data_IF_215829376189
#
_entry.id   IF_215829376189
#
_cell.length_a   1.000
_cell.length_b   1.000
_cell.length_c   1.000
_cell.angle_alpha   90.00
_cell.angle_beta   90.00
_cell.angle_gamma   90.00
#
_symmetry.space_group_name_H-M   'P 1'
#
loop_
_entity.id
_entity.type
_entity.pdbx_description
1 polymer ?
#
# COMPACT_ATOMS: atom_id res chain seq x y z
N UNK A 1 7.45 -5.15 -37.30
CA UNK A 1 6.71 -4.45 -36.45
C UNK A 1 6.25 -6.22 -35.48
N UNK A 2 5.42 -6.93 -36.20
CA UNK A 2 4.87 -7.80 -35.57
C UNK A 2 5.47 -9.11 -35.52
N UNK A 3 6.70 -9.67 -35.92
CA UNK A 3 7.56 -10.85 -36.06
C UNK A 3 8.24 -10.23 -34.91
N UNK A 4 9.04 -8.59 -35.00
CA UNK A 4 9.46 -8.45 -33.98
C UNK A 4 9.00 -8.67 -32.40
N UNK A 5 7.40 -8.32 -32.52
CA UNK A 5 6.80 -8.58 -31.04
C UNK A 5 6.89 -9.95 -30.86
N UNK A 6 6.60 -10.84 -31.71
CA UNK A 6 6.63 -12.10 -30.94
C UNK A 6 7.38 -12.57 -30.58
N UNK A 7 9.35 -12.52 -30.94
CA UNK A 7 10.66 -12.61 -30.59
C UNK A 7 10.69 -11.56 -29.41
N UNK A 8 10.28 -10.47 -29.36
CA UNK A 8 10.55 -10.15 -27.91
C UNK A 8 9.48 -10.80 -26.85
N UNK A 9 8.52 -11.01 -26.88
CA UNK A 9 7.65 -11.52 -26.03
C UNK A 9 8.03 -12.76 -25.37
N UNK A 10 8.39 -13.85 -26.86
CA UNK A 10 9.25 -15.11 -26.94
C UNK A 10 10.51 -15.08 -25.59
N UNK A 11 11.36 -13.98 -25.91
CA UNK A 11 12.84 -13.48 -25.10
C UNK A 11 12.88 -13.33 -23.54
N UNK A 12 11.73 -12.26 -23.73
CA UNK A 12 11.40 -11.85 -22.55
C UNK A 12 9.81 -12.47 -21.77
N UNK A 13 9.63 -13.64 -21.98
CA UNK A 13 8.57 -13.94 -21.45
C UNK A 13 7.18 -13.27 -21.10
N UNK A 14 7.01 -12.13 -21.92
CA UNK A 14 5.71 -11.62 -21.70
C UNK A 14 4.75 -11.72 -22.34
N UNK A 15 3.29 -11.54 -21.96
CA UNK A 15 2.41 -11.96 -22.80
C UNK A 15 2.13 -11.12 -23.97
N UNK A 16 2.05 -11.82 -25.05
CA UNK A 16 1.82 -11.06 -26.10
C UNK A 16 0.87 -10.34 -27.03
N UNK A 17 -0.40 -10.50 -26.09
CA UNK A 17 -1.60 -10.02 -26.04
C UNK A 17 -1.87 -8.43 -25.73
N UNK A 18 -0.63 -8.48 -24.12
CA UNK A 18 -0.65 -7.61 -23.76
C UNK A 18 0.75 -6.28 -23.81
N UNK A 19 1.30 -6.76 -25.11
CA UNK A 19 2.75 -5.97 -25.50
C UNK A 19 2.04 -4.77 -26.09
N UNK A 20 2.00 -3.56 -26.14
CA UNK A 20 2.20 -2.18 -26.69
C UNK A 20 3.30 -1.37 -27.46
N UNK A 21 3.90 -1.17 -28.38
CA UNK A 21 4.70 -0.21 -28.99
C UNK A 21 3.80 0.83 -28.87
N UNK A 22 4.52 2.26 -28.28
CA UNK A 22 3.81 3.67 -28.42
C UNK A 22 5.33 4.40 -28.74
N UNK A 23 5.16 4.97 -29.67
CA UNK A 23 6.06 6.99 -29.82
C UNK A 23 6.10 7.68 -28.78
N UNK A 24 5.23 7.43 -27.66
CA UNK A 24 5.27 8.86 -27.04
C UNK A 24 4.74 7.68 -25.54
N UNK A 25 5.16 8.56 -24.48
CA UNK A 25 4.34 8.21 -23.08
C UNK A 25 3.33 7.81 -23.38
N UNK A 26 2.39 6.66 -22.41
CA UNK A 26 0.95 6.25 -22.74
C UNK A 26 0.48 7.61 -21.84
N UNK A 27 -1.05 7.61 -21.75
CA UNK A 27 -1.49 8.59 -21.41
C UNK A 27 -1.65 8.10 -19.14
N UNK A 28 -1.74 6.63 -18.98
CA UNK A 28 -1.77 6.80 -17.67
C UNK A 28 -0.34 6.40 -17.32
N UNK A 29 1.17 7.06 -18.00
CA UNK A 29 2.25 6.88 -17.51
C UNK A 29 2.35 7.08 -16.37
N UNK A 30 1.72 7.97 -15.19
CA UNK A 30 1.73 8.34 -14.32
C UNK A 30 1.64 7.37 -13.21
N UNK A 31 0.46 6.22 -14.05
CA UNK A 31 0.09 5.49 -12.61
C UNK A 31 0.86 4.08 -13.11
N UNK A 32 1.72 4.01 -14.09
CA UNK A 32 2.62 2.76 -14.35
C UNK A 32 4.16 2.94 -13.65
N UNK A 33 4.80 1.95 -13.27
CA UNK A 33 5.86 1.47 -12.94
C UNK A 33 6.67 1.71 -14.53
N UNK A 34 7.66 3.28 -14.67
CA UNK A 34 8.47 3.46 -15.62
C UNK A 34 9.90 2.99 -15.45
N UNK A 35 10.09 2.26 -16.46
CA UNK A 35 11.77 2.02 -16.55
C UNK A 35 12.65 2.45 -17.91
N UNK A 36 13.46 3.21 -17.73
CA UNK A 36 14.44 3.35 -19.16
C UNK A 36 15.72 2.34 -18.82
N UNK A 37 15.29 1.67 -20.36
CA UNK A 37 16.17 0.88 -20.44
C UNK A 37 17.55 1.19 -20.95
N UNK A 38 17.50 1.96 -22.34
CA UNK A 38 18.43 2.98 -22.83
C UNK A 38 17.82 3.85 -22.85
N UNK A 39 19.02 4.77 -23.78
CA UNK A 39 18.20 6.33 -24.84
C UNK A 39 17.51 5.61 -25.17
N UNK A 40 16.37 5.98 -25.56
CA UNK A 40 15.23 6.00 -26.48
C UNK A 40 14.19 4.48 -26.32
N UNK A 41 14.99 3.81 -25.49
CA UNK A 41 14.15 2.64 -24.67
C UNK A 41 13.30 2.83 -23.64
N UNK A 42 12.30 2.90 -23.45
CA UNK A 42 11.64 2.98 -22.10
C UNK A 42 10.11 2.13 -22.27
N UNK A 43 10.03 1.46 -20.92
CA UNK A 43 9.19 0.56 -20.58
C UNK A 43 8.11 1.04 -19.55
N UNK A 44 6.90 0.80 -20.16
CA UNK A 44 5.81 1.16 -18.53
C UNK A 44 5.02 0.11 -18.55
N UNK A 45 4.66 -0.18 -17.00
CA UNK A 45 3.88 -1.11 -16.72
C UNK A 45 2.47 -0.74 -15.83
N UNK A 46 1.71 -1.07 -16.52
CA UNK A 46 0.12 -0.47 -16.04
C UNK A 46 0.54 -1.60 -14.47
N UNK A 47 0.03 -0.29 -13.35
CA UNK A 47 -0.55 -1.25 -12.26
C UNK A 47 -1.80 -0.76 -11.84
N UNK A 48 -2.91 -0.63 -12.90
CA UNK A 48 -4.01 -0.14 -12.26
C UNK A 48 -5.15 -1.30 -12.62
N UNK A 49 -4.38 -1.93 -13.54
CA UNK A 49 -5.00 -3.59 -13.14
C UNK A 49 -4.68 -4.46 -12.69
N UNK A 50 -3.79 -4.63 -11.55
CA UNK A 50 -3.08 -5.40 -10.94
C UNK A 50 -3.28 -5.38 -9.36
N UNK A 51 -3.57 -4.50 -9.36
CA UNK A 51 -4.61 -4.11 -7.50
C UNK A 51 -5.60 -3.18 -7.93
N UNK A 52 -6.70 -3.46 -6.86
CA UNK A 52 -7.56 -2.62 -6.82
C UNK A 52 -7.59 -1.55 -5.14
N UNK A 53 -6.47 -0.68 -6.63
CA UNK A 53 -6.40 0.32 -5.24
C UNK A 53 -7.69 0.79 -4.56
N UNK A 54 -8.91 0.74 -5.14
CA UNK A 54 -10.06 1.87 -3.90
C UNK A 54 -10.22 0.69 -2.84
N UNK A 55 -10.33 -0.57 -3.01
CA UNK A 55 -10.27 -1.82 -1.97
C UNK A 55 -9.54 -2.05 -1.21
N UNK A 56 -7.75 -1.29 -1.11
CA UNK A 56 -6.63 -1.39 -0.53
C UNK A 56 -6.89 -0.42 -0.02
N UNK A 57 -7.24 1.23 -0.45
CA UNK A 57 -7.73 2.55 0.37
C UNK A 57 -8.52 2.00 1.05
N UNK A 58 -9.76 1.13 0.92
CA UNK A 58 -10.37 1.28 1.79
C UNK A 58 -10.27 0.37 3.46
N UNK A 59 -9.48 -1.08 2.36
CA UNK A 59 -8.86 -1.70 3.73
C UNK A 59 -7.61 -1.17 4.82
N UNK A 60 -6.58 -0.09 4.24
CA UNK A 60 -6.01 0.39 5.16
C UNK A 60 -6.38 1.89 5.77
N UNK A 61 -7.61 2.16 5.19
CA UNK A 61 -8.45 3.41 6.04
C UNK A 61 -9.32 2.83 7.46
N UNK A 62 -9.90 1.74 6.90
CA UNK A 62 -10.15 0.74 8.45
C UNK A 62 -9.57 0.68 9.22
N UNK A 63 -8.05 -0.34 8.89
CA UNK A 63 -7.21 -0.69 9.61
C UNK A 63 -6.58 0.89 10.53
N UNK A 64 -6.59 1.38 9.67
CA UNK A 64 -5.90 2.78 10.45
C UNK A 64 -7.08 3.20 11.76
N UNK A 65 -8.38 3.63 11.44
CA UNK A 65 -9.44 4.06 11.91
C UNK A 65 -9.44 3.41 13.78
N UNK A 66 -9.29 1.85 13.08
CA UNK A 66 -9.41 0.38 14.52
C UNK A 66 -8.31 0.87 15.08
N UNK A 67 -7.09 0.56 14.91
CA UNK A 67 -5.90 1.33 15.82
C UNK A 67 -5.77 2.57 16.10
N UNK A 68 -6.39 4.05 15.52
CA UNK A 68 -6.74 4.73 16.02
C UNK A 68 -8.23 5.13 17.42
N UNK A 69 -8.49 4.22 17.10
CA UNK A 69 -9.96 4.50 18.28
C UNK A 69 -9.31 3.62 19.46
N UNK A 70 -8.33 2.36 19.00
CA UNK A 70 -7.85 1.44 20.09
C UNK A 70 -6.69 2.65 21.18
N UNK A 71 -5.94 2.93 20.82
CA UNK A 71 -5.57 4.34 20.71
C UNK A 71 -5.87 5.23 21.77
N UNK A 72 -6.64 5.89 21.22
CA UNK A 72 -7.30 6.85 21.98
C UNK A 72 -7.99 6.46 22.94
N UNK A 73 -8.81 5.30 22.78
CA UNK A 73 -9.59 4.58 24.15
C UNK A 73 -8.40 4.15 25.51
N UNK A 74 -7.13 3.50 24.81
CA UNK A 74 -6.21 3.65 26.02
C UNK A 74 -5.25 4.81 26.68
N UNK A 75 -5.51 5.56 25.65
CA UNK A 75 -5.11 7.16 26.30
C UNK A 75 -6.48 7.75 27.44
N UNK A 76 -7.80 7.53 26.69
CA UNK A 76 -8.57 8.02 27.72
C UNK A 76 -8.65 7.29 29.28
N UNK A 77 -8.06 6.32 29.33
CA UNK A 77 -8.20 5.50 30.31
C UNK A 77 -7.12 6.08 31.15
N UNK A 78 -5.83 6.06 30.87
CA UNK A 78 -4.54 6.25 31.54
C UNK A 78 -4.55 8.23 32.04
N UNK A 79 -5.35 8.55 30.94
CA UNK A 79 -5.79 10.29 31.58
C UNK A 79 -6.87 10.23 32.60
N UNK A 80 -7.74 9.01 32.84
CA UNK A 80 -8.77 9.03 33.93
C UNK A 80 -8.18 8.66 35.68
N UNK A 81 -8.42 10.33 36.29
CA UNK A 81 -7.45 10.18 37.30
C UNK A 81 -8.63 8.68 38.34
N UNK A 82 -9.69 8.51 37.55
CA UNK A 82 -10.91 7.48 38.57
C UNK A 82 -10.55 6.31 38.14
N UNK A 83 -9.50 6.11 36.84
CA UNK A 83 -9.51 4.59 36.58
C UNK A 83 -7.77 4.27 37.19
N UNK A 84 -7.40 5.41 37.25
CA UNK A 84 -5.77 4.99 38.01
C UNK A 84 -5.80 5.21 39.56
N UNK A 85 -7.01 5.59 40.03
CA UNK A 85 -6.77 6.11 41.69
C UNK A 85 -7.66 4.38 42.10
N UNK A 86 -8.90 3.49 41.54
CA UNK A 86 -9.75 2.44 41.29
C UNK A 86 -9.34 1.60 40.95
N UNK A 87 -8.65 1.19 39.44
CA UNK A 87 -8.18 -0.26 39.63
C UNK A 87 -7.27 -0.91 39.71
N UNK A 88 -6.94 -2.06 39.83
CA UNK A 88 -5.57 -2.96 40.05
C UNK A 88 -4.43 -2.73 39.64
N UNK A 89 -3.17 -2.26 40.28
CA UNK A 89 -1.87 -2.01 39.72
C UNK A 89 -1.61 -2.61 38.46
N UNK A 90 -2.08 -3.97 38.33
CA UNK A 90 -1.67 -4.48 37.35
C UNK A 90 -2.20 -4.23 36.08
N UNK A 91 -3.69 -4.30 36.66
CA UNK A 91 -4.44 -3.61 35.27
C UNK A 91 -4.20 -2.40 34.47
N UNK A 92 -3.40 -0.86 35.55
CA UNK A 92 -2.82 -0.01 34.89
C UNK A 92 -1.49 -0.15 34.17
N UNK A 93 -0.53 -1.13 34.98
CA UNK A 93 0.47 -1.26 34.13
C UNK A 93 0.31 -1.96 32.60
N UNK A 94 -0.74 -2.79 32.70
CA UNK A 94 -1.03 -3.49 31.50
C UNK A 94 -1.43 -2.99 30.19
N UNK A 95 -2.42 -1.64 30.82
CA UNK A 95 -2.74 -0.76 30.00
C UNK A 95 -1.67 0.30 29.35
N UNK A 96 -0.93 0.69 30.16
CA UNK A 96 0.48 1.60 29.81
C UNK A 96 1.09 0.67 28.79
N UNK A 97 1.67 -0.28 29.14
CA UNK A 97 2.01 -1.34 28.24
C UNK A 97 1.60 -1.33 26.88
N UNK A 98 0.71 -1.82 26.58
CA UNK A 98 -0.46 -1.47 25.55
C UNK A 98 -0.40 0.19 25.04
N UNK A 99 -0.42 1.15 25.68
CA UNK A 99 -0.25 1.92 25.19
C UNK A 99 1.10 2.42 24.27
N UNK A 100 2.22 1.76 25.58
CA UNK A 100 3.20 2.24 24.72
C UNK A 100 3.99 1.25 23.29
N UNK A 101 3.29 0.01 23.14
CA UNK A 101 2.80 -0.32 21.86
C UNK A 101 2.24 0.00 21.26
N UNK A 102 0.87 0.84 21.43
CA UNK A 102 0.30 1.44 19.61
C UNK A 102 0.62 3.12 19.91
N UNK A 103 1.72 3.68 20.38
CA UNK A 103 2.22 4.60 19.49
C UNK A 103 3.55 4.16 19.02
#
# INVERSE_FOLDING_TARGET
MQEEKEVLALLSKLDLDNIHFTDSPPEDAKQSVHLIASEGLEAYLPLADMVDISAEVQRLTKRLSKMQTEYEGLKARLNSPKFIEKAPKDVVRGVQEKAAEAE
#
